data_IF_147173901628
#
_entry.id   IF_147173901628
#
_cell.length_a   1.000
_cell.length_b   1.000
_cell.length_c   1.000
_cell.angle_alpha   90.00
_cell.angle_beta   90.00
_cell.angle_gamma   90.00
#
_symmetry.space_group_name_H-M   'P 1'
#
loop_
_entity.id
_entity.type
_entity.pdbx_description
1 polymer ?
#
# COMPACT_ATOMS: atom_id res chain seq x y z
N UNK A 1 4.14 -24.61 -10.48
CA UNK A 1 5.36 -23.37 -11.31
C UNK A 1 6.20 -23.78 -10.73
N UNK A 2 7.44 -23.11 -11.87
CA UNK A 2 8.66 -24.20 -11.97
C UNK A 2 9.34 -23.82 -11.25
N UNK A 3 10.21 -24.62 -10.93
CA UNK A 3 11.21 -24.30 -9.33
C UNK A 3 12.25 -22.98 -9.47
N UNK A 4 12.12 -22.92 -10.23
CA UNK A 4 12.39 -21.34 -10.52
C UNK A 4 12.12 -20.04 -10.20
N UNK A 5 10.85 -20.16 -10.64
CA UNK A 5 9.62 -19.18 -10.28
C UNK A 5 9.82 -19.15 -8.85
N UNK A 6 9.36 -20.62 -8.09
CA UNK A 6 9.11 -20.51 -6.65
C UNK A 6 10.88 -19.98 -5.76
N UNK A 7 11.75 -20.43 -6.26
CA UNK A 7 12.82 -20.12 -5.67
C UNK A 7 12.80 -17.84 -5.69
N UNK A 8 12.68 -18.04 -7.02
CA UNK A 8 12.53 -16.25 -6.66
C UNK A 8 11.44 -15.17 -6.30
N UNK A 9 10.22 -16.64 -5.87
CA UNK A 9 9.40 -16.12 -4.99
C UNK A 9 9.69 -16.06 -3.66
N UNK A 10 10.04 -16.66 -3.24
CA UNK A 10 11.21 -17.14 -1.74
C UNK A 10 12.14 -16.21 -1.17
N UNK A 11 12.84 -15.36 -2.58
CA UNK A 11 14.17 -14.85 -2.48
C UNK A 11 13.11 -13.23 -2.05
N UNK A 12 11.85 -13.11 -3.07
CA UNK A 12 11.30 -11.18 -2.70
C UNK A 12 10.28 -11.59 -1.63
N UNK A 13 10.05 -12.65 -0.93
CA UNK A 13 9.01 -12.60 0.43
C UNK A 13 10.57 -12.60 1.75
N UNK A 14 11.44 -13.01 1.19
CA UNK A 14 12.50 -12.77 2.64
C UNK A 14 12.54 -11.65 2.33
N UNK A 15 13.22 -11.26 1.22
CA UNK A 15 13.65 -9.57 1.24
C UNK A 15 12.36 -8.33 1.62
N UNK A 16 11.03 -8.82 1.39
CA UNK A 16 9.91 -7.59 1.66
C UNK A 16 9.96 -7.78 3.14
N UNK A 17 10.17 -8.95 4.12
CA UNK A 17 10.01 -9.39 5.36
C UNK A 17 11.37 -8.38 5.72
N UNK A 18 12.63 -8.63 5.52
CA UNK A 18 14.29 -7.68 5.73
C UNK A 18 13.87 -6.49 5.66
N UNK A 19 13.25 -5.99 4.38
CA UNK A 19 13.18 -4.58 3.73
C UNK A 19 12.49 -3.95 5.13
N UNK A 20 10.91 -3.97 5.31
CA UNK A 20 10.14 -4.15 6.02
C UNK A 20 10.80 -3.62 7.37
N UNK A 21 11.37 -4.53 8.55
CA UNK A 21 11.92 -5.09 9.55
C UNK A 21 12.76 -4.21 9.84
N UNK A 22 13.93 -3.72 9.02
CA UNK A 22 15.46 -3.17 8.87
C UNK A 22 16.16 -2.21 8.15
N UNK A 23 15.08 -1.89 7.49
CA UNK A 23 15.29 -1.31 5.88
C UNK A 23 16.28 -1.70 4.86
N UNK A 24 15.99 -1.30 3.59
CA UNK A 24 16.83 -1.67 2.20
C UNK A 24 18.15 -1.87 2.74
N UNK A 25 18.96 -0.77 2.86
CA UNK A 25 20.82 -0.70 3.41
C UNK A 25 20.82 -1.63 4.18
N UNK A 26 20.14 -1.98 5.34
CA UNK A 26 20.58 -2.86 6.21
C UNK A 26 20.22 -4.32 5.90
N UNK A 27 19.62 -4.66 4.85
CA UNK A 27 19.49 -5.91 3.96
C UNK A 27 20.83 -6.21 3.29
N UNK A 28 21.49 -7.17 3.65
CA UNK A 28 22.57 -8.14 2.87
C UNK A 28 22.18 -8.93 1.74
N UNK A 29 22.32 -9.46 0.80
CA UNK A 29 22.88 -9.94 -0.18
C UNK A 29 22.70 -12.02 0.54
N UNK A 30 24.09 -11.81 1.51
CA UNK A 30 24.55 -12.98 2.22
C UNK A 30 23.35 -13.21 3.25
N UNK A 31 22.73 -13.02 3.64
CA UNK A 31 21.44 -13.06 5.13
C UNK A 31 20.66 -13.40 4.39
N UNK A 32 19.94 -13.18 3.13
CA UNK A 32 19.09 -13.87 2.37
C UNK A 32 19.09 -15.18 1.69
N UNK A 33 20.38 -15.55 1.44
CA UNK A 33 20.97 -16.64 0.94
C UNK A 33 20.85 -17.64 1.94
N UNK A 34 21.20 -17.34 2.86
CA UNK A 34 21.57 -18.04 4.53
C UNK A 34 20.21 -18.34 5.14
N UNK A 35 19.01 -17.48 5.10
CA UNK A 35 17.73 -17.18 5.21
C UNK A 35 17.18 -18.24 4.28
N UNK A 36 16.99 -18.33 3.41
CA UNK A 36 16.14 -19.35 2.60
C UNK A 36 17.14 -20.16 1.93
N UNK A 37 18.39 -20.57 2.42
CA UNK A 37 19.05 -22.30 2.29
C UNK A 37 19.35 -22.13 0.96
N UNK A 38 19.53 -21.11 0.10
CA UNK A 38 20.22 -21.15 -1.17
C UNK A 38 21.57 -20.79 -1.67
N UNK A 39 22.23 -21.56 -2.63
CA UNK A 39 23.49 -20.83 -2.82
C UNK A 39 23.74 -19.58 -3.74
N UNK A 40 25.18 -18.95 -3.60
CA UNK A 40 25.09 -17.52 -3.62
C UNK A 40 24.43 -17.70 -5.54
N UNK A 41 25.30 -18.29 -6.17
CA UNK A 41 24.80 -18.89 -7.69
C UNK A 41 23.30 -18.69 -7.96
N UNK A 42 22.47 -19.37 -6.75
CA UNK A 42 20.93 -19.41 -7.48
C UNK A 42 20.81 -18.41 -7.19
N UNK A 43 21.10 -17.25 -5.83
CA UNK A 43 20.78 -15.71 -5.85
C UNK A 43 20.78 -15.42 -7.20
N UNK A 44 22.09 -15.50 -7.66
CA UNK A 44 22.47 -14.26 -8.81
C UNK A 44 22.02 -14.80 -10.28
N UNK A 45 21.50 -16.19 -10.25
CA UNK A 45 20.47 -16.67 -11.23
C UNK A 45 19.50 -15.94 -11.29
N UNK A 46 18.80 -15.17 -10.22
CA UNK A 46 17.57 -14.89 -9.96
C UNK A 46 17.59 -13.04 -10.37
N UNK A 47 18.63 -12.22 -9.69
CA UNK A 47 19.08 -11.01 -9.91
C UNK A 47 20.53 -10.57 -9.99
N UNK A 48 20.77 -9.98 -10.87
CA UNK A 48 22.10 -9.41 -10.79
C UNK A 48 22.98 -8.89 -9.69
N UNK A 49 21.97 -8.41 -9.00
CA UNK A 49 22.48 -7.42 -7.98
C UNK A 49 21.40 -6.60 -6.85
N UNK A 50 21.84 -6.14 -6.07
CA UNK A 50 20.47 -5.33 -4.85
C UNK A 50 19.56 -4.75 -5.45
N UNK A 51 19.65 -4.07 -6.91
CA UNK A 51 19.02 -2.72 -7.06
C UNK A 51 17.80 -3.58 -8.33
N UNK A 52 18.00 -4.73 -8.88
CA UNK A 52 17.84 -5.63 -9.85
C UNK A 52 15.91 -6.21 -8.47
N UNK A 53 16.44 -7.21 -6.98
CA UNK A 53 16.18 -7.01 -6.31
C UNK A 53 14.93 -6.18 -5.91
N UNK A 54 15.49 -4.72 -5.33
CA UNK A 54 14.34 -3.53 -4.84
C UNK A 54 13.11 -3.50 -6.38
N UNK A 55 13.73 -3.22 -7.00
CA UNK A 55 13.02 -3.23 -8.29
C UNK A 55 12.12 -4.08 -8.60
N UNK A 56 12.39 -5.33 -8.77
CA UNK A 56 11.39 -6.38 -8.66
C UNK A 56 10.32 -6.79 -7.05
N UNK A 57 10.93 -6.10 -6.10
CA UNK A 57 10.30 -6.27 -4.99
C UNK A 57 9.13 -5.07 -5.00
N UNK A 58 9.39 -3.82 -5.15
CA UNK A 58 8.72 -2.73 -5.48
C UNK A 58 7.97 -3.03 -6.28
N UNK A 59 7.75 -3.66 -7.55
CA UNK A 59 7.07 -3.77 -8.82
C UNK A 59 6.20 -4.77 -7.89
N UNK A 60 6.45 -6.21 -7.54
CA UNK A 60 5.27 -7.30 -7.18
C UNK A 60 4.50 -6.52 -6.00
N UNK A 61 5.33 -5.22 -4.94
CA UNK A 61 4.63 -4.51 -4.00
C UNK A 61 3.24 -4.56 -4.60
N UNK A 62 3.78 -3.23 -5.35
CA UNK A 62 2.89 -2.82 -6.37
C UNK A 62 1.40 -3.11 -6.91
N UNK A 63 2.11 -4.55 -7.84
CA UNK A 63 0.85 -4.72 -8.03
C UNK A 63 -0.06 -5.55 -7.41
N UNK A 64 0.91 -6.41 -6.21
CA UNK A 64 -0.25 -6.93 -5.17
C UNK A 64 -1.19 -5.88 -4.26
N UNK A 65 -0.87 -4.49 -4.27
CA UNK A 65 -1.77 -3.38 -3.87
C UNK A 65 -2.43 -3.06 -4.51
N UNK A 66 -2.07 -3.13 -5.71
CA UNK A 66 -3.21 -2.86 -7.01
C UNK A 66 -4.47 -3.89 -6.75
N UNK A 67 -3.98 -4.81 -6.75
CA UNK A 67 -5.04 -6.43 -6.93
C UNK A 67 -5.88 -6.39 -5.34
N UNK A 68 -5.43 -6.05 -4.29
CA UNK A 68 -6.04 -6.23 -3.22
C UNK A 68 -7.02 -4.81 -3.46
N UNK A 69 -6.60 -3.76 -3.63
CA UNK A 69 -7.57 -2.35 -3.51
C UNK A 69 -8.67 -2.75 -4.83
N UNK A 70 -8.32 -2.93 -5.56
CA UNK A 70 -9.17 -3.38 -6.96
C UNK A 70 -10.56 -4.34 -6.54
N UNK A 71 -10.15 -5.66 -6.12
CA UNK A 71 -11.13 -6.90 -5.11
C UNK A 71 -12.15 -5.98 -3.95
N UNK A 72 -11.18 -5.04 -3.05
CA UNK A 72 -12.10 -4.51 -2.06
C UNK A 72 -13.66 -3.64 -2.57
N UNK A 73 -12.53 -2.09 -3.82
CA UNK A 73 -12.83 -1.46 -4.14
C UNK A 73 -14.25 -1.92 -5.03
N UNK A 74 -14.27 -3.17 -5.52
CA UNK A 74 -14.67 -3.77 -6.74
C UNK A 74 -15.79 -4.24 -6.04
N UNK A 75 -15.79 -5.12 -4.96
CA UNK A 75 -16.85 -5.97 -4.35
C UNK A 75 -17.36 -4.68 -3.64
N UNK A 76 -17.19 -3.69 -2.96
CA UNK A 76 -17.72 -2.23 -2.43
C UNK A 76 -18.87 -1.92 -3.74
N UNK A 77 -18.37 -2.03 -5.02
CA UNK A 77 -19.44 -1.22 -6.12
C UNK A 77 -20.57 -2.05 -6.62
N UNK A 78 -20.14 -3.79 -6.56
CA UNK A 78 -21.13 -4.09 -6.39
C UNK A 78 -21.99 -4.51 -5.74
N UNK A 79 -22.03 -4.01 -4.29
CA UNK A 79 -22.76 -4.59 -3.30
C UNK A 79 -23.96 -2.81 -3.07
N UNK A 80 -23.38 -1.56 -4.23
CA UNK A 80 -23.97 0.00 -3.66
C UNK A 80 -23.70 0.27 -4.91
N UNK A 81 -24.88 0.83 -5.87
CA UNK A 81 -24.93 1.61 -7.32
C UNK A 81 -24.34 2.86 -6.40
N UNK A 82 -24.62 3.51 -5.47
CA UNK A 82 -24.50 4.75 -5.58
C UNK A 82 -23.09 4.85 -4.98
N UNK A 83 -22.17 6.03 -5.87
CA UNK A 83 -20.77 6.22 -5.58
C UNK A 83 -20.29 6.45 -3.93
N UNK A 84 -20.88 7.50 -3.89
CA UNK A 84 -20.42 7.31 -1.74
C UNK A 84 -20.30 6.44 -0.97
N UNK A 85 -21.76 5.75 -1.34
CA UNK A 85 -22.21 4.74 -0.43
C UNK A 85 -20.94 3.46 -0.66
N UNK A 86 -20.86 2.72 -2.24
CA UNK A 86 -19.86 2.11 -2.58
C UNK A 86 -18.05 2.79 -2.00
N UNK A 87 -17.88 3.80 -2.19
CA UNK A 87 -16.43 4.13 -1.32
C UNK A 87 -16.84 4.17 0.11
N UNK A 88 -17.50 4.24 0.83
CA UNK A 88 -17.64 3.97 2.33
C UNK A 88 -17.55 2.63 2.56
N UNK A 89 -18.31 2.14 1.96
CA UNK A 89 -18.11 0.23 1.95
C UNK A 89 -16.78 -0.33 1.66
N UNK A 90 -16.18 0.33 0.54
CA UNK A 90 -14.53 0.20 0.32
C UNK A 90 -14.00 0.27 1.74
N UNK A 91 -14.26 1.18 2.04
CA UNK A 91 -13.33 1.58 3.51
C UNK A 91 -13.64 0.94 4.07
N UNK A 92 -14.62 0.27 4.72
CA UNK A 92 -15.25 -0.56 5.92
C UNK A 92 -14.81 -1.92 5.60
N UNK A 93 -14.50 -2.45 4.79
CA UNK A 93 -13.92 -3.78 3.99
C UNK A 93 -12.50 -3.51 4.01
N UNK A 94 -11.95 -2.49 3.41
CA UNK A 94 -10.21 -2.39 4.28
C UNK A 94 -10.02 -2.62 5.53
N UNK A 95 -11.03 -2.01 6.17
CA UNK A 95 -10.71 -2.18 7.60
C UNK A 95 -10.64 -2.97 8.21
N UNK A 96 -11.83 -3.88 7.65
CA UNK A 96 -12.00 -4.90 8.01
C UNK A 96 -10.73 -5.92 8.06
N UNK A 97 -10.22 -6.09 6.40
CA UNK A 97 -8.94 -6.95 6.04
C UNK A 97 -7.68 -6.32 7.11
N UNK A 98 -7.48 -5.37 7.35
CA UNK A 98 -6.69 -4.89 7.88
C UNK A 98 -6.74 -5.23 9.12
N UNK A 99 -8.03 -5.44 10.05
CA UNK A 99 -8.01 -5.68 11.30
C UNK A 99 -7.72 -7.28 11.50
N UNK A 100 -7.80 -7.95 10.51
CA UNK A 100 -7.59 -9.24 10.68
C UNK A 100 -5.95 -10.11 10.50
N UNK A 101 -5.25 -8.63 10.15
CA UNK A 101 -3.95 -9.21 10.49
C UNK A 101 -3.32 -9.17 11.81
N UNK A 102 -3.05 -10.52 12.25
CA UNK A 102 -2.39 -10.89 13.10
C UNK A 102 -1.24 -9.83 13.91
N UNK A 103 -0.40 -9.74 13.29
CA UNK A 103 0.42 -8.50 14.05
C UNK A 103 0.43 -7.37 13.35
N UNK A 104 -0.48 -7.01 12.67
CA UNK A 104 -0.66 -5.63 12.30
C UNK A 104 -0.22 -5.28 10.70
N UNK A 105 -0.55 -4.37 10.08
CA UNK A 105 0.03 -4.28 8.65
C UNK A 105 1.97 -4.38 8.72
N UNK A 106 2.56 -4.87 7.71
CA UNK A 106 4.14 -5.23 7.90
C UNK A 106 4.58 -3.93 7.89
N UNK A 107 4.07 -2.97 6.98
CA UNK A 107 4.63 -1.57 6.82
C UNK A 107 4.37 -1.63 5.47
N UNK A 108 4.60 -0.27 4.82
CA UNK A 108 4.65 0.07 3.22
C UNK A 108 6.24 0.23 2.67
N UNK A 109 6.11 -0.76 1.53
CA UNK A 109 7.55 -0.34 1.13
C UNK A 109 7.85 0.57 0.39
N UNK A 110 6.43 1.39 -0.21
CA UNK A 110 6.77 2.87 -0.99
C UNK A 110 6.90 3.93 0.30
N UNK A 111 6.60 4.14 1.38
CA UNK A 111 7.14 4.79 2.17
C UNK A 111 8.76 4.21 2.53
N UNK A 112 8.94 3.50 2.89
CA UNK A 112 10.19 2.90 3.41
C UNK A 112 11.86 3.06 2.47
N UNK A 113 10.94 2.94 1.02
CA UNK A 113 11.90 3.30 -0.30
C UNK A 113 12.31 5.11 -0.38
N UNK A 114 10.90 5.60 0.19
CA UNK A 114 11.15 7.06 -0.10
C UNK A 114 11.90 7.30 1.10
N UNK A 115 11.89 6.94 2.46
CA UNK A 115 12.85 7.28 3.14
C UNK A 115 14.07 6.96 3.28
N UNK A 116 14.70 6.21 2.44
CA UNK A 116 15.77 5.45 2.48
C UNK A 116 16.17 6.07 0.38
N UNK A 117 15.65 7.01 -0.25
CA UNK A 117 16.19 7.10 -1.24
C UNK A 117 17.46 7.05 -1.74
N UNK A 118 18.32 7.65 -0.82
CA UNK A 118 19.46 7.74 -1.20
C UNK A 118 20.36 6.43 -1.56
N UNK A 119 19.44 5.67 -0.84
CA UNK A 119 19.79 3.86 -0.77
C UNK A 119 19.86 3.21 -2.41
N UNK A 120 18.49 3.83 -3.60
CA UNK A 120 18.40 3.70 -4.68
C UNK A 120 18.81 4.59 -5.98
N UNK A 121 19.06 4.05 -7.23
CA UNK A 121 19.03 4.85 -8.39
C UNK A 121 17.73 5.36 -8.61
N UNK A 122 18.13 6.47 -9.82
CA UNK A 122 17.01 7.24 -10.08
C UNK A 122 15.62 6.07 -10.50
N UNK A 123 16.42 5.36 -11.14
CA UNK A 123 15.35 4.39 -12.16
C UNK A 123 13.94 4.13 -11.21
N UNK A 124 14.19 3.35 -9.79
CA UNK A 124 13.37 2.84 -8.40
C UNK A 124 13.25 4.08 -7.72
N UNK A 125 13.83 5.25 -8.24
CA UNK A 125 13.00 6.37 -7.27
C UNK A 125 12.06 6.86 -8.35
N UNK A 126 11.97 6.93 -9.60
CA UNK A 126 10.77 7.01 -10.43
C UNK A 126 9.68 6.37 -10.14
N UNK A 127 9.93 4.93 -10.08
CA UNK A 127 8.97 3.73 -10.07
C UNK A 127 8.36 3.97 -8.32
N UNK A 128 9.23 4.54 -7.59
CA UNK A 128 8.45 4.82 -6.37
C UNK A 128 7.25 6.11 -6.08
N UNK A 129 7.94 7.20 -7.05
CA UNK A 129 7.45 8.03 -7.57
C UNK A 129 5.85 7.58 -7.95
N UNK A 130 6.01 6.91 -9.15
CA UNK A 130 4.81 6.38 -9.59
C UNK A 130 3.99 5.66 -9.15
N UNK A 131 4.37 5.03 -8.14
CA UNK A 131 3.39 4.25 -7.20
C UNK A 131 2.80 5.52 -6.13
N UNK A 132 3.02 5.88 -5.81
CA UNK A 132 2.44 7.43 -4.97
C UNK A 132 1.57 7.88 -5.94
N UNK A 133 1.85 8.15 -7.21
CA UNK A 133 0.76 8.83 -8.10
C UNK A 133 0.02 7.71 -8.55
N UNK A 134 0.07 6.59 -8.60
CA UNK A 134 -0.89 5.54 -8.63
C UNK A 134 -2.05 5.57 -7.68
N UNK A 135 -1.84 5.74 -6.71
CA UNK A 135 -2.63 5.58 -5.97
C UNK A 135 -3.47 7.02 -5.50
N UNK A 136 -2.88 8.46 -5.63
CA UNK A 136 -3.66 9.90 -6.24
C UNK A 136 -4.50 9.07 -7.32
N UNK A 137 -4.22 8.52 -8.52
CA UNK A 137 -5.15 8.48 -9.43
C UNK A 137 -6.39 7.99 -8.94
N UNK A 138 -6.07 6.54 -8.55
CA UNK A 138 -7.22 5.61 -7.93
C UNK A 138 -7.73 6.13 -7.19
N UNK A 139 -8.22 6.50 -6.09
CA UNK A 139 -9.36 7.27 -4.76
C UNK A 139 -9.38 8.62 -5.87
N UNK A 140 -8.34 10.04 -6.33
CA UNK A 140 -8.57 11.00 -6.89
C UNK A 140 -10.01 10.55 -8.40
N UNK A 141 -9.81 9.39 -9.04
CA UNK A 141 -11.21 8.87 -9.70
C UNK A 141 -12.19 8.61 -8.97
N UNK A 142 -12.24 8.32 -7.90
CA UNK A 142 -13.27 7.54 -7.06
C UNK A 142 -14.00 9.04 -6.44
N UNK A 143 -13.05 9.97 -6.14
CA UNK A 143 -13.45 11.16 -5.80
C UNK A 143 -14.26 11.99 -6.66
N UNK A 144 -13.90 11.97 -7.55
CA UNK A 144 -14.09 13.19 -8.98
C UNK A 144 -15.46 11.93 -9.45
N UNK A 145 -15.66 10.68 -8.99
CA UNK A 145 -17.07 10.25 -9.16
C UNK A 145 -18.32 10.62 -8.26
N UNK A 146 -17.91 11.30 -7.25
CA UNK A 146 -18.52 11.32 -5.69
C UNK A 146 -18.71 12.98 -6.25
N UNK A 147 -17.85 13.15 -6.47
CA UNK A 147 -18.15 15.01 -7.17
C UNK A 147 -19.34 15.07 -8.06
N UNK A 148 -19.51 14.13 -8.93
CA UNK A 148 -20.39 14.10 -9.76
C UNK A 148 -22.00 14.61 -9.51
N UNK A 149 -22.46 13.66 -7.84
CA UNK A 149 -23.63 13.61 -7.52
C UNK A 149 -23.30 14.28 -6.30
N UNK A 150 -22.41 14.55 -6.12
CA UNK A 150 -22.28 14.90 -3.96
C UNK A 150 -21.12 16.21 -3.91
N UNK A 151 -21.96 17.11 -3.85
CA UNK A 151 -20.97 18.32 -3.78
C UNK A 151 -20.10 18.58 -2.09
N UNK A 152 -19.25 18.10 -2.38
CA UNK A 152 -18.13 18.28 -1.04
C UNK A 152 -18.82 20.06 -0.05
N UNK A 153 -18.84 19.88 1.60
CA UNK A 153 -18.79 20.65 2.05
C UNK A 153 -17.91 21.82 2.25
N UNK A 154 -16.81 21.85 1.86
CA UNK A 154 -15.62 22.20 1.92
C UNK A 154 -14.93 22.47 0.70
N UNK A 155 -14.17 23.46 0.21
CA UNK A 155 -13.72 23.60 -1.25
C UNK A 155 -12.25 22.46 -1.63
N UNK A 156 -12.59 21.31 -1.08
CA UNK A 156 -11.11 20.29 -0.97
C UNK A 156 -11.42 19.96 -2.57
N UNK A 157 -10.31 20.11 -3.09
CA UNK A 157 -10.14 19.15 -4.38
C UNK A 157 -9.92 17.02 -4.72
N UNK A 158 -10.47 16.58 -5.42
CA UNK A 158 -9.99 15.05 -5.61
C UNK A 158 -9.05 14.57 -5.36
N UNK A 159 -7.99 15.20 -5.87
CA UNK A 159 -6.92 14.84 -6.02
C UNK A 159 -5.99 14.97 -4.01
N UNK A 160 -6.70 15.92 -3.41
CA UNK A 160 -6.37 16.55 -2.25
C UNK A 160 -6.67 15.47 -1.10
N UNK A 161 -8.06 14.62 -1.30
CA UNK A 161 -8.75 13.54 -0.78
C UNK A 161 -8.25 12.49 -1.16
N UNK A 162 -7.90 12.05 -2.09
CA UNK A 162 -6.97 11.06 -2.71
C UNK A 162 -5.53 11.06 -1.94
N UNK A 163 -4.76 12.36 -1.47
CA UNK A 163 -3.65 12.15 -0.94
C UNK A 163 -3.44 11.86 0.59
N UNK A 164 -4.77 12.30 1.09
CA UNK A 164 -5.74 12.03 2.12
C UNK A 164 -5.52 10.31 2.86
N UNK A 165 -5.88 9.92 1.52
CA UNK A 165 -5.97 8.61 1.95
C UNK A 165 -4.88 7.81 2.09
N UNK A 166 -3.78 8.19 1.62
CA UNK A 166 -2.34 7.61 1.52
C UNK A 166 -2.02 8.12 2.87
N UNK A 167 -2.22 9.46 3.56
CA UNK A 167 -1.66 9.80 4.38
C UNK A 167 -2.49 9.28 5.64
N UNK A 168 -3.91 9.04 5.51
CA UNK A 168 -4.17 8.10 6.97
C UNK A 168 -3.59 6.69 7.09
N UNK A 169 -3.68 6.19 5.55
CA UNK A 169 -3.13 4.90 5.90
C UNK A 169 -1.50 4.69 5.82
N UNK A 170 -0.51 5.67 5.78
CA UNK A 170 0.72 5.78 6.29
C UNK A 170 0.81 6.25 8.08
N UNK A 171 0.08 6.96 7.84
CA UNK A 171 0.39 7.84 9.50
C UNK A 171 -0.20 6.43 10.26
N UNK A 172 -2.06 5.70 10.09
CA UNK A 172 -1.91 4.63 10.64
C UNK A 172 -1.12 3.63 11.23
N UNK A 173 -0.38 3.18 9.99
CA UNK A 173 1.01 1.82 9.78
C UNK A 173 2.23 2.70 10.54
N UNK A 174 2.25 3.63 10.76
CA UNK A 174 3.67 4.35 11.48
C UNK A 174 2.98 4.36 13.13
N UNK A 175 1.45 4.91 13.39
CA UNK A 175 0.77 4.41 14.63
C UNK A 175 0.79 3.32 15.17
N UNK A 176 0.64 2.08 14.46
CA UNK A 176 0.47 0.87 14.58
C UNK A 176 1.61 0.31 15.40
N UNK A 177 2.81 0.53 14.56
CA UNK A 177 3.93 0.09 14.94
C UNK A 177 4.82 0.92 16.11
N UNK A 178 4.54 1.92 16.30
CA UNK A 178 4.83 2.96 16.99
C UNK A 178 4.44 2.57 18.41
N UNK A 179 3.38 2.60 18.72
CA UNK A 179 2.64 1.89 19.98
C UNK A 179 2.12 0.41 20.24
N UNK A 180 2.76 -0.34 19.25
CA UNK A 180 2.39 -2.13 19.35
C UNK A 180 1.22 -1.92 19.28
N UNK A 181 0.13 -1.36 18.52
CA UNK A 181 -1.56 -1.22 18.47
C UNK A 181 -2.10 -1.44 17.63
N UNK A 182 -1.87 -3.23 17.07
CA UNK A 182 -2.84 -3.17 15.38
C UNK A 182 -3.48 -2.84 14.85
N UNK A 183 -4.27 -2.38 15.64
CA UNK A 183 -6.08 -2.00 15.67
C UNK A 183 -5.71 -0.06 15.39
N UNK A 184 -4.68 0.09 15.25
CA UNK A 184 -4.47 1.75 15.54
C UNK A 184 -5.12 1.85 13.69
N UNK A 185 -4.34 1.45 12.60
CA UNK A 185 -4.53 1.76 11.61
C UNK A 185 -5.89 1.63 11.19
N UNK A 186 -6.24 0.15 11.22
CA UNK A 186 -7.68 0.19 10.93
C UNK A 186 -9.24 1.07 11.66
N UNK A 187 -8.50 1.27 12.44
CA UNK A 187 -9.75 2.54 13.46
C UNK A 187 -9.18 3.84 12.49
N UNK A 188 -8.03 4.25 12.20
CA UNK A 188 -8.31 5.22 11.50
C UNK A 188 -8.61 5.33 9.94
N UNK A 189 -8.99 4.10 9.98
CA UNK A 189 -9.41 3.64 8.22
C UNK A 189 -11.17 4.36 8.95
N UNK A 190 -11.38 4.12 9.81
CA UNK A 190 -13.07 4.59 9.98
C UNK A 190 -13.40 5.48 10.62
N UNK A 191 -12.58 6.40 11.07
CA UNK A 191 -12.15 7.69 11.54
C UNK A 191 -12.61 8.60 9.74
N UNK A 192 -11.42 7.98 8.86
CA UNK A 192 -11.51 8.88 8.12
C UNK A 192 -13.01 8.26 7.04
N UNK A 193 -13.34 6.91 7.07
CA UNK A 193 -14.71 6.78 6.16
C UNK A 193 -15.87 8.05 7.18
N UNK A 194 -15.58 7.98 8.12
CA UNK A 194 -16.60 8.90 9.17
C UNK A 194 -16.67 11.05 8.42
N UNK A 195 -15.12 10.93 8.89
CA UNK A 195 -14.77 12.52 7.44
C UNK A 195 -15.70 12.56 6.62
N UNK A 196 -15.37 11.74 5.54
CA UNK A 196 -15.85 11.51 4.18
C UNK A 196 -17.26 11.80 4.13
N UNK A 197 -18.15 10.50 4.97
CA UNK A 197 -19.41 11.13 4.88
C UNK A 197 -19.97 12.07 5.11
N UNK A 198 -19.23 12.95 6.34
CA UNK A 198 -19.89 14.15 6.44
C UNK A 198 -19.29 15.12 5.93
N UNK A 199 -18.42 15.05 5.51
CA UNK A 199 -18.11 16.12 4.17
C UNK A 199 -18.93 16.02 3.01
N UNK A 200 -19.62 14.59 2.61
CA UNK A 200 -20.61 14.64 1.60
C UNK A 200 -22.00 14.65 1.92
N UNK A 201 -22.23 14.92 2.96
CA UNK A 201 -23.54 15.22 3.89
C UNK A 201 -24.33 15.94 2.98
N UNK A 202 -25.79 16.02 2.53
CA UNK A 202 -26.22 17.52 1.96
C UNK A 202 -25.69 18.08 3.41
N UNK A 203 -26.12 19.69 2.94
CA UNK A 203 -26.52 20.30 3.78
C UNK A 203 -27.85 20.41 4.29
N UNK A 204 -28.07 20.34 5.68
CA UNK A 204 -29.37 20.83 6.07
C UNK A 204 -29.76 22.24 5.98
N UNK A 205 -30.91 22.25 4.91
CA UNK A 205 -31.51 23.37 4.79
C UNK A 205 -31.75 23.88 5.75
#
# INVERSE_FOLDING_TARGET
>A
MRKGEETRAKILDAAEVAVLAKGFGATSIDELIVEIGITKGGFFYHFRDKNELAKALLERYIENDERIYDEIFGRARELADDPLQSFLTGLKLLSELLADLPNGHPGCLVATMCTQERAFDREIQAINRQAALMWRKRFGAMFREIMLTYRPREPLGADQLADMVSTVLEGGIVLSKALKEPKSLPDQLLVFRSFVRLLFQPKNQ
#
